data_IF_235886878910
#
_entry.id   IF_235886878910
#
_cell.length_a   1.000
_cell.length_b   1.000
_cell.length_c   1.000
_cell.angle_alpha   90.00
_cell.angle_beta   90.00
_cell.angle_gamma   90.00
#
_symmetry.space_group_name_H-M   'P 1'
#
loop_
_entity.id
_entity.type
_entity.pdbx_description
1 polymer ?
#
# COMPACT_ATOMS: atom_id res chain seq x y z
N UNK A 1 -19.31 -10.50 -12.22
CA UNK A 1 -18.19 -10.83 -12.06
C UNK A 1 -16.57 -10.37 -12.44
N UNK A 2 -15.87 -9.17 -12.01
CA UNK A 2 -14.93 -9.13 -12.62
C UNK A 2 -14.02 -10.12 -12.30
N UNK A 3 -13.18 -11.02 -12.80
CA UNK A 3 -12.14 -11.81 -12.98
C UNK A 3 -10.94 -10.80 -11.88
N UNK A 4 -10.49 -11.55 -10.80
CA UNK A 4 -9.53 -11.19 -9.80
C UNK A 4 -8.50 -11.28 -10.83
N UNK A 5 -7.68 -10.46 -10.44
CA UNK A 5 -6.41 -10.33 -11.38
C UNK A 5 -5.14 -11.22 -11.14
N UNK A 6 -5.84 -12.31 -11.85
CA UNK A 6 -4.51 -12.95 -11.33
C UNK A 6 -3.03 -13.54 -11.93
N UNK A 7 -2.87 -12.32 -11.92
CA UNK A 7 -1.34 -11.59 -11.88
C UNK A 7 -0.52 -12.11 -10.90
N UNK A 8 0.92 -11.94 -11.25
CA UNK A 8 2.10 -12.42 -10.36
C UNK A 8 2.01 -10.77 -9.41
N UNK A 9 2.02 -11.07 -8.39
CA UNK A 9 1.86 -9.96 -7.26
C UNK A 9 3.46 -8.77 -7.50
N UNK A 10 4.38 -9.97 -7.80
CA UNK A 10 5.65 -9.91 -7.75
C UNK A 10 6.24 -9.97 -9.09
N UNK A 11 7.09 -9.20 -9.60
CA UNK A 11 7.33 -9.34 -10.79
C UNK A 11 9.10 -9.25 -10.78
N UNK A 12 9.50 -10.20 -11.70
CA UNK A 12 11.11 -10.41 -11.81
C UNK A 12 11.65 -9.63 -13.06
N UNK A 13 12.21 -8.89 -13.12
CA UNK A 13 12.91 -8.63 -14.32
C UNK A 13 14.13 -9.44 -14.94
N UNK A 14 13.85 -10.37 -14.95
CA UNK A 14 15.00 -11.29 -15.67
C UNK A 14 15.45 -11.02 -17.35
N UNK A 15 14.92 -10.62 -18.33
CA UNK A 15 15.55 -10.18 -19.06
C UNK A 15 16.42 -9.06 -18.92
N UNK A 16 16.05 -7.84 -18.85
CA UNK A 16 16.54 -6.51 -18.26
C UNK A 16 17.85 -6.88 -17.23
N UNK A 17 17.80 -7.52 -16.62
CA UNK A 17 19.13 -7.96 -16.07
C UNK A 17 19.93 -8.40 -16.62
N UNK A 18 19.73 -9.29 -17.71
CA UNK A 18 20.87 -10.12 -18.19
C UNK A 18 21.18 -8.71 -19.69
N UNK A 19 20.05 -8.51 -20.37
CA UNK A 19 20.31 -7.52 -21.44
C UNK A 19 21.46 -6.10 -20.79
N UNK A 20 20.90 -5.38 -19.82
CA UNK A 20 21.43 -4.18 -19.71
C UNK A 20 22.71 -4.86 -18.25
N UNK A 21 22.93 -6.17 -18.05
CA UNK A 21 24.51 -6.18 -17.53
C UNK A 21 25.88 -5.39 -17.65
N UNK A 22 26.64 -4.41 -17.34
CA UNK A 22 28.05 -4.14 -18.13
C UNK A 22 28.94 -5.12 -17.64
N UNK A 23 28.81 -6.13 -17.24
CA UNK A 23 29.47 -7.52 -16.54
C UNK A 23 29.20 -8.42 -18.06
N UNK A 24 28.17 -8.52 -18.50
CA UNK A 24 27.20 -9.38 -19.75
C UNK A 24 26.37 -10.46 -18.70
N UNK A 25 26.51 -10.72 -17.27
CA UNK A 25 25.76 -11.59 -16.93
C UNK A 25 24.55 -11.24 -16.09
N UNK A 26 24.85 -9.95 -15.02
CA UNK A 26 23.55 -9.98 -14.21
C UNK A 26 23.43 -8.38 -13.63
N UNK A 27 22.58 -7.46 -13.99
CA UNK A 27 22.83 -6.06 -13.62
C UNK A 27 22.78 -6.29 -11.73
N UNK A 28 21.81 -7.04 -11.32
CA UNK A 28 21.75 -7.31 -9.83
C UNK A 28 22.85 -7.94 -9.41
N UNK A 29 23.73 -9.04 -10.19
CA UNK A 29 24.82 -9.21 -9.68
C UNK A 29 26.13 -8.36 -9.36
N UNK A 30 25.80 -7.16 -10.37
CA UNK A 30 26.78 -6.02 -10.10
C UNK A 30 26.25 -5.06 -8.41
N UNK A 31 24.85 -4.91 -8.77
CA UNK A 31 24.61 -4.40 -7.01
C UNK A 31 25.08 -5.17 -5.66
N UNK A 32 24.95 -6.34 -6.02
CA UNK A 32 24.81 -7.31 -5.07
C UNK A 32 26.82 -6.80 -4.90
N UNK A 33 27.89 -6.86 -5.61
CA UNK A 33 28.84 -7.14 -5.25
C UNK A 33 29.30 -5.68 -4.88
N UNK A 34 28.76 -4.29 -5.25
CA UNK A 34 29.01 -3.43 -4.19
C UNK A 34 27.97 -3.32 -3.22
N UNK A 35 26.88 -4.12 -2.39
CA UNK A 35 26.82 -3.92 -1.40
C UNK A 35 27.34 -5.32 -0.75
N UNK A 36 28.53 -6.13 -0.14
CA UNK A 36 28.89 -7.00 0.12
C UNK A 36 28.66 -6.94 1.54
N UNK A 37 28.66 -5.96 2.48
CA UNK A 37 28.36 -5.63 3.63
C UNK A 37 27.33 -5.88 4.32
N UNK A 38 26.26 -5.87 3.50
CA UNK A 38 24.96 -6.26 3.68
C UNK A 38 24.74 -7.81 3.75
N UNK A 39 25.48 -8.29 3.56
CA UNK A 39 25.31 -10.18 3.86
C UNK A 39 27.09 -10.72 4.83
N UNK A 40 27.39 -9.70 4.88
CA UNK A 40 28.38 -10.05 6.43
C UNK A 40 28.30 -9.41 7.45
N UNK A 41 27.87 -9.84 8.93
CA UNK A 41 27.20 -9.49 9.88
C UNK A 41 28.09 -8.25 10.23
N UNK A 42 29.39 -8.64 10.82
CA UNK A 42 30.29 -7.77 11.59
C UNK A 42 31.34 -6.73 11.39
N UNK A 43 32.35 -7.18 10.01
CA UNK A 43 32.83 -6.65 9.89
C UNK A 43 33.28 -6.21 8.26
N UNK A 44 33.95 -5.83 7.37
CA UNK A 44 34.01 -5.32 5.63
C UNK A 44 34.56 -6.62 5.07
N UNK A 45 35.16 -7.48 5.90
CA UNK A 45 36.16 -8.47 5.30
C UNK A 45 35.50 -10.32 5.78
N UNK A 46 34.08 -9.64 6.69
CA UNK A 46 33.59 -10.88 7.62
C UNK A 46 32.96 -12.02 6.00
N UNK A 47 33.34 -13.59 6.26
CA UNK A 47 32.67 -14.02 5.28
C UNK A 47 30.63 -13.84 5.18
N UNK A 48 30.56 -14.15 3.36
CA UNK A 48 29.15 -14.02 3.46
C UNK A 48 28.10 -14.75 4.55
N UNK A 49 27.21 -13.92 5.05
CA UNK A 49 26.37 -14.93 6.02
C UNK A 49 25.76 -16.40 5.59
N UNK A 50 25.46 -17.29 5.95
CA UNK A 50 24.92 -18.69 5.91
C UNK A 50 23.45 -18.87 6.32
N UNK A 51 23.10 -17.25 7.45
CA UNK A 51 22.00 -17.29 8.03
C UNK A 51 20.79 -17.18 7.17
N UNK A 52 20.52 -17.95 6.61
CA UNK A 52 18.51 -17.32 5.92
C UNK A 52 18.23 -15.91 6.05
N UNK A 53 17.84 -15.67 7.46
CA UNK A 53 17.38 -14.47 7.90
C UNK A 53 17.68 -13.32 6.70
N UNK A 54 19.29 -13.41 7.62
CA UNK A 54 20.30 -11.89 7.15
C UNK A 54 20.12 -11.92 6.13
N UNK A 55 20.68 -13.32 5.10
CA UNK A 55 20.98 -13.44 3.65
C UNK A 55 19.13 -12.89 3.04
N UNK A 56 18.63 -13.49 3.15
CA UNK A 56 17.25 -13.13 1.98
C UNK A 56 16.90 -11.26 2.66
N UNK A 57 17.00 -11.18 3.92
CA UNK A 57 16.55 -8.99 4.18
C UNK A 57 17.84 -8.69 3.26
N UNK A 58 19.20 -8.41 2.81
CA UNK A 58 20.19 -7.97 2.38
C UNK A 58 19.96 -8.67 0.50
N UNK A 59 19.44 -9.68 0.44
CA UNK A 59 19.31 -9.82 -1.14
C UNK A 59 18.13 -9.11 -1.37
N UNK A 60 16.42 -9.42 -0.90
CA UNK A 60 15.42 -8.17 -0.97
C UNK A 60 15.98 -6.94 -0.95
N UNK A 61 16.48 -6.29 -0.26
CA UNK A 61 16.61 -4.82 0.19
C UNK A 61 18.04 -4.70 -1.35
N UNK A 62 19.33 -5.58 -2.05
CA UNK A 62 19.24 -4.99 -2.81
C UNK A 62 18.96 -4.79 -4.27
N UNK A 63 17.67 -6.03 -4.37
CA UNK A 63 16.70 -6.36 -5.32
C UNK A 63 15.63 -5.18 -5.56
N UNK A 64 15.87 -4.52 -4.66
CA UNK A 64 14.24 -3.47 -4.64
C UNK A 64 14.65 -1.67 -4.87
N UNK A 65 13.87 -0.56 -5.15
CA UNK A 65 14.53 0.12 -5.28
C UNK A 65 14.36 0.80 -3.44
N UNK A 66 15.27 1.64 -3.09
CA UNK A 66 16.13 3.04 -3.73
C UNK A 66 17.32 2.34 -3.96
N UNK A 67 17.87 0.57 -3.71
CA UNK A 67 19.08 0.07 -4.11
C UNK A 67 19.59 0.12 -5.10
N UNK A 68 18.14 -0.92 -5.96
CA UNK A 68 18.40 -0.95 -7.34
C UNK A 68 17.71 0.01 -8.23
N UNK A 69 18.34 0.79 -9.02
CA UNK A 69 17.31 1.17 -9.82
C UNK A 69 17.42 1.40 -11.44
N UNK A 70 16.29 0.83 -12.30
CA UNK A 70 15.33 0.30 -11.93
C UNK A 70 15.28 -1.17 -11.46
N UNK A 71 14.67 -1.42 -10.47
CA UNK A 71 14.78 -2.69 -9.69
C UNK A 71 14.58 -4.46 -10.11
N UNK A 72 15.39 -4.70 -9.10
CA UNK A 72 15.20 -6.34 -10.36
C UNK A 72 13.74 -7.12 -9.81
N UNK A 73 13.51 -6.86 -8.68
CA UNK A 73 11.98 -7.12 -8.36
C UNK A 73 11.56 -5.68 -7.95
N UNK A 74 10.41 -5.98 -8.43
CA UNK A 74 8.96 -4.88 -8.56
C UNK A 74 7.62 -5.52 -8.15
N UNK A 75 6.88 -4.58 -7.64
CA UNK A 75 5.66 -5.65 -7.48
C UNK A 75 4.36 -4.47 -8.42
N UNK A 76 3.31 -5.08 -8.42
CA UNK A 76 2.20 -4.64 -8.72
C UNK A 76 1.98 -3.59 -8.08
N UNK A 77 1.81 -2.65 -8.72
CA UNK A 77 1.11 -1.10 -7.40
C UNK A 77 -0.20 -0.64 -7.52
N UNK A 78 -1.05 -1.87 -7.79
CA UNK A 78 -2.82 -2.24 -8.26
C UNK A 78 -3.07 -2.49 -6.48
N UNK A 79 -2.23 -2.53 -5.36
CA UNK A 79 -2.44 -2.54 -3.98
C UNK A 79 -1.18 -1.84 -3.33
N UNK A 80 0.01 -2.42 -3.33
CA UNK A 80 1.15 -2.79 -2.08
C UNK A 80 1.55 -1.45 -3.03
N UNK A 81 1.69 -0.91 -1.50
CA UNK A 81 2.55 0.26 -1.81
C UNK A 81 4.02 -0.10 -0.96
N UNK A 82 4.67 -0.78 -0.28
CA UNK A 82 5.21 -1.04 0.31
C UNK A 82 5.49 -2.63 1.19
N UNK A 83 7.19 -2.70 0.85
CA UNK A 83 7.39 -4.15 1.55
C UNK A 83 9.01 -3.92 1.75
N UNK A 84 9.21 -3.85 3.85
CA UNK A 84 10.11 -3.89 4.68
C UNK A 84 9.73 -5.19 5.37
N UNK A 85 11.43 -5.67 4.94
CA UNK A 85 11.14 -6.75 6.03
C UNK A 85 12.73 -6.27 7.67
N UNK A 86 11.96 -6.85 8.52
CA UNK A 86 12.98 -6.81 9.51
C UNK A 86 13.17 -7.70 10.53
N UNK A 87 14.17 -8.28 10.66
CA UNK A 87 14.55 -9.16 12.03
C UNK A 87 13.76 -9.75 12.89
N UNK A 88 12.97 -10.59 13.29
CA UNK A 88 12.65 -10.69 14.61
C UNK A 88 13.56 -11.23 15.94
N UNK A 89 13.83 -10.50 17.10
CA UNK A 89 13.67 -10.33 18.20
C UNK A 89 13.52 -11.53 19.30
N UNK A 90 12.69 -12.19 18.78
CA UNK A 90 12.33 -13.51 19.66
C UNK A 90 12.43 -14.80 18.99
N UNK A 91 12.72 -14.86 16.98
CA UNK A 91 12.57 -16.03 16.97
C UNK A 91 14.05 -16.21 15.50
N UNK A 92 14.64 -17.57 15.11
CA UNK A 92 15.51 -16.78 13.70
C UNK A 92 14.44 -16.90 12.25
N UNK A 93 13.31 -15.55 12.16
CA UNK A 93 12.71 -14.72 11.61
C UNK A 93 12.76 -13.70 10.98
N UNK A 94 12.39 -13.59 9.65
CA UNK A 94 11.75 -12.19 8.84
C UNK A 94 10.26 -12.21 9.79
N UNK A 95 10.29 -10.71 9.79
CA UNK A 95 8.60 -10.00 10.11
C UNK A 95 9.06 -9.49 8.77
N UNK A 96 8.02 -9.46 7.64
CA UNK A 96 7.55 -9.31 6.29
C UNK A 96 6.70 -7.95 6.99
N UNK A 97 6.55 -6.48 6.91
CA UNK A 97 5.58 -5.83 6.58
C UNK A 97 5.25 -5.27 5.21
N UNK A 98 4.11 -5.34 5.02
CA UNK A 98 3.06 -4.49 3.73
C UNK A 98 2.24 -4.06 3.93
N UNK A 99 2.37 -2.95 3.37
CA UNK A 99 1.23 -1.90 3.25
C UNK A 99 0.60 -1.91 2.28
N UNK A 100 -0.75 -2.06 2.30
CA UNK A 100 -1.42 -1.69 1.50
C UNK A 100 -2.73 -0.64 1.32
N UNK A 101 -2.73 -0.38 0.25
CA UNK A 101 -3.88 0.82 0.11
C UNK A 101 -5.20 -0.11 0.61
N UNK A 102 -5.95 0.90 1.19
CA UNK A 102 -7.57 0.02 1.25
C UNK A 102 -8.39 1.14 1.48
N UNK A 103 -9.24 0.63 0.86
CA UNK A 103 -11.25 1.54 0.60
C UNK A 103 -11.15 1.94 2.19
N UNK A 104 -12.06 3.66 2.29
CA UNK A 104 -11.96 4.23 3.48
C UNK A 104 -13.06 3.20 4.08
N UNK A 105 -12.73 3.03 5.65
CA UNK A 105 -13.41 2.63 6.43
C UNK A 105 -14.93 2.79 6.95
N UNK A 106 -15.68 2.21 6.56
CA UNK A 106 -17.38 2.50 7.04
C UNK A 106 -17.44 3.93 7.69
N UNK A 107 -17.08 4.31 8.95
CA UNK A 107 -16.92 5.69 9.54
C UNK A 107 -16.38 6.85 9.23
N UNK A 108 -15.34 6.66 8.35
CA UNK A 108 -15.12 7.66 7.04
C UNK A 108 -15.62 7.71 5.64
N UNK A 109 -16.25 6.62 5.19
CA UNK A 109 -17.21 6.92 4.26
C UNK A 109 -18.00 7.91 3.97
N UNK A 110 -18.32 8.75 4.91
CA UNK A 110 -19.60 9.71 4.76
C UNK A 110 -18.45 11.34 4.50
N UNK A 111 -17.29 11.19 4.84
CA UNK A 111 -16.51 12.62 4.48
C UNK A 111 -16.45 13.27 2.95
N UNK A 112 -16.94 14.34 3.63
CA UNK A 112 -16.92 14.98 2.12
C UNK A 112 -15.65 16.07 2.03
N UNK A 113 -15.27 16.33 0.67
CA UNK A 113 -14.02 17.46 0.83
C UNK A 113 -12.77 17.27 0.86
N UNK A 114 -12.57 15.68 0.63
CA UNK A 114 -11.28 14.84 0.63
C UNK A 114 -11.35 13.75 -0.28
N UNK A 115 -10.44 13.83 -1.40
CA UNK A 115 -10.28 13.31 -2.65
C UNK A 115 -8.69 11.79 -1.77
N UNK A 116 -9.55 10.60 -2.75
CA UNK A 116 -8.87 9.28 -2.11
C UNK A 116 -7.63 8.89 -3.25
N UNK A 117 -6.81 7.75 -2.97
CA UNK A 117 -6.06 7.45 -4.12
C UNK A 117 -6.03 7.75 -5.28
N UNK A 118 -5.30 8.31 -6.14
CA UNK A 118 -5.32 8.41 -7.53
C UNK A 118 -5.27 7.06 -8.18
N UNK A 119 -6.07 6.47 -9.18
CA UNK A 119 -6.38 4.88 -9.89
C UNK A 119 -5.12 4.90 -11.21
N UNK A 120 -4.66 6.19 -11.04
CA UNK A 120 -4.14 6.14 -12.62
C UNK A 120 -5.08 6.45 -13.79
N UNK A 121 -4.16 6.21 -14.76
CA UNK A 121 -5.21 6.07 -16.24
C UNK A 121 -5.03 4.65 -16.41
N UNK A 122 -5.32 4.39 -17.64
CA UNK A 122 -5.63 3.07 -18.34
C UNK A 122 -4.32 2.36 -18.43
N UNK A 123 -2.62 2.78 -18.43
CA UNK A 123 -1.19 2.61 -18.69
C UNK A 123 -0.90 2.76 -17.40
N UNK A 124 -1.25 3.25 -16.06
CA UNK A 124 -0.46 3.23 -14.94
C UNK A 124 -1.78 3.48 -14.02
N UNK A 125 -2.02 1.78 -13.76
CA UNK A 125 -3.27 1.60 -12.87
C UNK A 125 -2.80 1.16 -11.46
N UNK A 126 -3.01 2.02 -10.46
CA UNK A 126 -2.53 1.38 -9.40
C UNK A 126 -3.52 2.14 -8.23
N UNK A 127 -2.79 1.82 -6.48
CA UNK A 127 -2.99 3.12 -6.13
C UNK A 127 -1.44 4.06 -5.69
N UNK A 128 -1.91 4.99 -5.69
CA UNK A 128 -0.61 6.45 -5.86
C UNK A 128 -1.19 7.31 -5.00
N UNK A 129 -0.50 7.68 -4.55
CA UNK A 129 -0.90 9.25 -3.81
C UNK A 129 -0.71 10.06 -4.50
N UNK A 130 -2.10 10.92 -4.73
CA UNK A 130 -2.32 12.37 -5.08
C UNK A 130 -1.34 13.28 -5.14
N UNK A 131 -0.90 13.39 -6.47
CA UNK A 131 -0.20 14.66 -7.12
C UNK A 131 -0.19 16.11 -6.48
N UNK A 132 0.84 17.06 -6.68
CA UNK A 132 0.32 18.31 -5.86
C UNK A 132 -0.30 19.28 -6.38
N UNK A 133 -0.48 18.96 -7.68
CA UNK A 133 -1.65 19.35 -8.44
C UNK A 133 -3.32 19.39 -8.12
N UNK A 134 -3.19 17.97 -7.75
CA UNK A 134 -4.43 17.34 -7.22
C UNK A 134 -4.63 17.87 -6.01
N UNK A 135 -3.93 17.77 -5.20
CA UNK A 135 -3.70 17.96 -3.90
C UNK A 135 -3.96 19.61 -3.33
N UNK A 136 -3.53 20.48 -4.29
CA UNK A 136 -3.91 22.09 -4.11
C UNK A 136 -5.21 22.65 -4.77
N UNK A 137 -6.35 21.54 -5.31
CA UNK A 137 -7.32 21.73 -5.73
C UNK A 137 -8.04 20.85 -4.21
N UNK A 138 -7.75 19.98 -3.31
CA UNK A 138 -8.48 19.35 -2.04
C UNK A 138 -7.05 18.54 -1.14
N UNK A 139 -7.37 18.23 -0.07
CA UNK A 139 -7.00 17.38 0.65
C UNK A 139 -7.59 16.01 0.13
N UNK A 140 -6.51 15.24 0.63
CA UNK A 140 -6.36 13.82 0.13
C UNK A 140 -6.83 13.03 1.67
N UNK A 141 -7.41 11.71 1.56
CA UNK A 141 -7.52 11.45 3.30
C UNK A 141 -7.41 9.55 2.65
N UNK A 142 -6.11 9.29 2.84
CA UNK A 142 -5.32 7.82 2.09
C UNK A 142 -5.90 6.79 3.66
N UNK A 143 -6.47 5.89 3.25
CA UNK A 143 -6.46 5.06 3.83
C UNK A 143 -5.82 3.48 3.63
N UNK A 144 -5.14 2.86 4.55
CA UNK A 144 -3.85 2.38 4.03
C UNK A 144 -3.97 0.85 5.66
N UNK A 145 -3.85 -0.19 5.36
CA UNK A 145 -3.69 -1.63 5.90
C UNK A 145 -2.28 -1.47 6.29
N UNK A 146 -1.69 -2.37 7.25
CA UNK A 146 -0.23 -2.77 7.20
C UNK A 146 -0.64 -4.06 7.81
N UNK A 147 0.08 -5.09 7.20
CA UNK A 147 -0.23 -6.71 7.26
C UNK A 147 1.84 -7.07 7.61
N UNK A 148 0.99 -7.89 8.45
CA UNK A 148 2.71 -8.46 9.09
C UNK A 148 2.56 -10.00 8.88
N UNK A 149 3.64 -10.67 8.74
CA UNK A 149 3.90 -11.96 8.36
C UNK A 149 5.17 -12.14 8.93
N UNK A 150 5.12 -13.30 9.89
CA UNK A 150 6.18 -14.46 10.57
C UNK A 150 6.75 -15.36 9.45
N UNK A 151 8.17 -15.28 9.35
CA UNK A 151 8.32 -15.83 8.04
C UNK A 151 9.61 -16.79 8.90
N UNK A 152 9.70 -17.75 9.55
CA UNK A 152 10.76 -18.31 10.08
C UNK A 152 11.64 -19.17 8.77
N UNK A 153 12.91 -18.59 9.38
CA UNK A 153 13.99 -19.25 8.74
C UNK A 153 14.04 -20.29 7.93
N UNK A 154 13.21 -21.63 8.42
CA UNK A 154 12.74 -22.97 7.90
C UNK A 154 11.92 -22.83 6.46
N UNK A 155 11.45 -21.70 6.58
CA UNK A 155 10.46 -21.20 5.10
C UNK A 155 11.53 -20.62 3.83
N UNK A 156 12.76 -19.97 4.94
CA UNK A 156 13.34 -19.32 3.73
C UNK A 156 14.33 -20.52 2.50
N UNK A 157 14.83 -19.42 1.55
CA UNK A 157 15.80 -20.31 1.06
C UNK A 157 17.28 -20.24 1.86
N UNK A 158 17.95 -21.35 2.33
CA UNK A 158 19.17 -21.67 2.35
C UNK A 158 20.42 -21.31 1.24
N UNK A 159 21.29 -20.61 1.45
CA UNK A 159 22.08 -20.18 0.62
C UNK A 159 23.41 -21.27 0.30
N UNK A 160 23.65 -21.75 -0.97
CA UNK A 160 23.92 -22.93 -1.16
C UNK A 160 25.71 -22.54 -0.86
N UNK A 161 26.05 -21.46 -1.92
CA UNK A 161 27.83 -21.15 -1.99
C UNK A 161 28.11 -20.53 -0.78
N UNK A 162 27.23 -19.84 0.29
CA UNK A 162 27.57 -19.45 1.88
C UNK A 162 28.21 -20.13 2.63
N UNK A 163 29.44 -19.61 3.56
CA UNK A 163 30.28 -18.76 3.67
C UNK A 163 31.12 -18.25 2.20
N UNK A 164 31.21 -19.31 1.68
CA UNK A 164 32.02 -19.34 0.54
C UNK A 164 32.18 -18.18 -0.14
N UNK A 165 31.23 -18.01 -1.17
CA UNK A 165 31.22 -16.82 -2.06
C UNK A 165 29.43 -16.38 -1.68
N UNK A 166 28.97 -15.31 -2.14
CA UNK A 166 27.96 -14.18 -3.10
C UNK A 166 27.66 -14.75 -3.96
N UNK A 167 27.02 -15.43 -4.10
CA UNK A 167 26.41 -15.87 -5.79
C UNK A 167 24.74 -15.10 -6.34
N UNK A 168 25.13 -14.53 -7.34
CA UNK A 168 23.79 -14.32 -7.95
C UNK A 168 22.57 -15.08 -8.04
N UNK A 169 22.79 -16.23 -8.05
CA UNK A 169 22.13 -17.98 -8.12
C UNK A 169 21.16 -17.82 -6.99
N UNK A 170 22.20 -17.53 -5.97
CA UNK A 170 21.35 -17.53 -4.73
C UNK A 170 20.89 -16.48 -3.98
N UNK A 171 21.43 -15.39 -4.36
CA UNK A 171 20.76 -14.11 -4.37
C UNK A 171 19.22 -14.39 -4.78
N UNK A 172 19.63 -14.43 -6.27
CA UNK A 172 17.35 -14.57 -6.95
C UNK A 172 17.09 -15.88 -6.35
N UNK A 173 17.63 -17.20 -6.06
CA UNK A 173 16.49 -17.36 -5.39
C UNK A 173 16.31 -17.48 -4.01
N UNK A 174 16.90 -16.89 -3.47
CA UNK A 174 16.17 -16.15 -1.93
C UNK A 174 15.17 -15.29 -2.40
N UNK A 175 15.36 -14.26 -3.14
CA UNK A 175 13.99 -13.22 -3.26
C UNK A 175 13.20 -13.85 -4.27
N UNK A 176 13.19 -14.54 -4.74
CA UNK A 176 12.01 -15.71 -5.45
C UNK A 176 11.33 -16.35 -4.67
N UNK A 177 11.97 -17.20 -3.37
CA UNK A 177 11.55 -17.76 -2.28
C UNK A 177 10.44 -16.74 -1.78
N UNK A 178 11.29 -15.62 -0.96
CA UNK A 178 10.50 -14.59 -0.45
C UNK A 178 9.08 -14.08 -0.83
N UNK A 179 9.46 -13.58 -2.05
CA UNK A 179 8.47 -13.11 -3.02
C UNK A 179 7.06 -14.46 -3.46
N UNK A 180 7.35 -15.43 -3.51
CA UNK A 180 6.59 -16.41 -3.37
C UNK A 180 5.52 -16.72 -2.00
N UNK A 181 6.60 -16.79 -0.85
CA UNK A 181 5.60 -16.78 0.66
C UNK A 181 4.60 -16.21 0.76
N UNK A 182 5.44 -14.47 0.16
CA UNK A 182 4.23 -13.04 0.64
C UNK A 182 3.04 -13.18 -0.48
N UNK A 183 3.15 -13.48 -1.58
CA UNK A 183 2.04 -13.93 -2.82
C UNK A 183 0.91 -14.83 -2.00
N UNK A 184 1.95 -16.09 -1.61
CA UNK A 184 0.55 -16.87 -0.79
C UNK A 184 -0.24 -16.08 -0.19
N UNK A 185 0.69 -15.22 1.16
CA UNK A 185 -0.20 -14.91 1.81
C UNK A 185 -0.68 -13.66 1.25
N UNK A 186 -0.24 -12.79 0.88
CA UNK A 186 -1.45 -11.17 0.65
C UNK A 186 -2.21 -12.06 -0.38
N UNK A 187 -2.45 -12.48 -1.31
CA UNK A 187 -3.76 -12.70 -1.92
C UNK A 187 -4.94 -12.65 -1.74
N UNK A 188 -4.92 -13.40 -0.52
CA UNK A 188 -6.20 -13.57 0.30
C UNK A 188 -6.77 -12.19 1.41
N UNK A 189 -5.99 -11.43 1.38
CA UNK A 189 -5.66 -10.34 2.02
C UNK A 189 -6.41 -8.96 0.97
N UNK A 190 -6.04 -8.97 -0.04
CA UNK A 190 -6.11 -8.12 -1.11
C UNK A 190 -7.44 -8.65 -2.04
N UNK A 191 -7.60 -9.93 -2.14
CA UNK A 191 -9.02 -10.55 -2.60
C UNK A 191 -10.27 -10.12 -1.58
N UNK A 192 -10.31 -9.76 -0.40
CA UNK A 192 -10.77 -9.04 0.39
C UNK A 192 -10.95 -7.61 0.46
N UNK A 193 -9.94 -7.37 0.60
CA UNK A 193 -9.99 -5.93 0.17
C UNK A 193 -10.50 -5.33 -1.15
N UNK A 194 -10.10 -6.19 -2.15
CA UNK A 194 -11.33 -5.84 -3.51
C UNK A 194 -12.99 -6.19 -3.54
N UNK A 195 -13.14 -6.95 -2.63
CA UNK A 195 -14.54 -7.51 -2.24
C UNK A 195 -15.36 -6.91 -1.44
N UNK A 196 -14.53 -6.26 -0.41
CA UNK A 196 -15.48 -4.91 0.24
C UNK A 196 -15.53 -3.74 -0.37
N UNK A 197 -14.69 -3.18 -1.63
CA UNK A 197 -14.81 -2.27 -2.40
C UNK A 197 -16.11 -2.29 -3.02
N UNK A 198 -15.72 -3.41 -4.06
CA UNK A 198 -16.70 -4.21 -4.90
C UNK A 198 -18.53 -3.84 -4.25
N UNK A 199 -18.29 -4.43 -2.96
CA UNK A 199 -19.48 -4.03 -2.02
C UNK A 199 -20.15 -2.95 -1.60
N UNK A 200 -19.69 -1.47 -1.55
CA UNK A 200 -19.53 -0.24 -1.18
C UNK A 200 -19.81 0.01 -2.25
N UNK A 201 -19.68 -0.10 -3.41
CA UNK A 201 -20.02 0.62 -4.60
C UNK A 201 -20.88 0.06 -5.45
N UNK A 202 -21.64 -1.25 -4.92
CA UNK A 202 -23.01 -1.82 -5.27
C UNK A 202 -23.58 -1.56 -4.15
N UNK A 203 -23.56 -1.15 -2.78
CA UNK A 203 -24.53 -0.53 -2.00
C UNK A 203 -24.97 0.83 -2.24
N UNK A 204 -24.13 1.87 -3.11
CA UNK A 204 -24.76 3.21 -3.87
C UNK A 204 -25.30 2.61 -4.80
N UNK A 205 -26.17 1.87 -5.37
CA UNK A 205 -27.85 1.75 -5.96
C UNK A 205 -28.65 2.35 -5.62
N UNK A 206 -28.68 3.92 -5.50
CA UNK A 206 -30.02 4.64 -5.39
C UNK A 206 -31.03 3.51 -5.10
N UNK A 207 -31.52 3.72 -4.26
CA UNK A 207 -33.11 3.07 -3.45
C UNK A 207 -33.51 4.90 -4.19
N UNK A 208 -34.28 4.96 -5.04
CA UNK A 208 -35.02 6.49 -5.89
C UNK A 208 -35.93 6.20 -4.28
N UNK A 209 -35.99 7.08 -3.58
CA UNK A 209 -37.24 6.96 -2.99
C UNK A 209 -38.22 7.35 -4.16
N UNK A 210 -39.36 6.90 -3.91
CA UNK A 210 -40.45 6.56 -4.69
C UNK A 210 -41.13 7.53 -4.17
N UNK A 211 -40.76 9.11 -4.50
CA UNK A 211 -41.82 10.22 -4.17
C UNK A 211 -43.08 9.90 -5.15
N UNK A 212 -44.13 9.06 -4.46
CA UNK A 212 -45.36 9.37 -5.11
C UNK A 212 -46.37 10.41 -5.00
N UNK A 213 -46.03 11.27 -5.93
CA UNK A 213 -46.76 12.66 -5.81
C UNK A 213 -47.91 11.60 -6.24
N UNK A 214 -49.32 11.76 -5.27
CA UNK A 214 -50.63 11.37 -5.70
C UNK A 214 -50.91 12.35 -6.73
N UNK A 215 -51.76 11.68 -8.00
CA UNK A 215 -52.57 12.57 -8.84
C UNK A 215 -53.34 13.73 -7.84
N UNK A 216 -53.55 14.48 -8.99
CA UNK A 216 -54.48 15.69 -7.98
C UNK A 216 -55.99 15.62 -8.29
N UNK A 217 -56.50 14.16 -9.33
CA UNK A 217 -56.98 14.30 -9.48
C UNK A 217 -58.30 13.09 -9.31
N UNK A 218 -57.74 12.60 -8.25
CA UNK A 218 -58.84 11.41 -7.70
C UNK A 218 -59.57 11.63 -6.12
N UNK A 219 -60.70 11.38 -6.68
CA UNK A 219 -62.22 11.50 -5.89
C UNK A 219 -62.33 10.57 -4.76
N UNK A 220 -62.53 11.10 -3.79
CA UNK A 220 -63.16 10.84 -2.15
C UNK A 220 -62.34 9.72 -1.51
N UNK A 221 -61.61 10.43 0.01
CA UNK A 221 -61.05 9.56 0.76
C UNK A 221 -61.33 10.55 1.80
N UNK A 222 -62.52 10.58 2.94
CA UNK A 222 -62.24 11.37 4.17
C UNK A 222 -61.40 10.39 5.30
N UNK A 223 -60.88 11.29 5.78
CA UNK A 223 -60.03 11.13 7.09
C UNK A 223 -59.57 12.59 7.50
N UNK A 224 -60.22 12.68 9.03
CA UNK A 224 -60.65 14.11 9.54
C UNK A 224 -59.33 14.24 10.37
N UNK A 225 -58.94 15.45 10.75
CA UNK A 225 -58.18 16.59 11.47
C UNK A 225 -58.74 16.10 12.72
N UNK A 226 -57.67 16.38 13.67
CA UNK A 226 -57.85 18.10 14.06
C UNK A 226 -56.60 18.43 14.51
N UNK A 227 -56.60 19.76 14.23
CA UNK A 227 -55.99 21.14 14.30
C UNK A 227 -54.89 21.17 15.93
N UNK A 228 -53.69 21.32 16.29
CA UNK A 228 -53.33 22.40 17.05
C UNK A 228 -52.11 23.24 17.27
N UNK A 229 -52.00 24.03 17.28
CA UNK A 229 -51.21 25.24 17.79
C UNK A 229 -49.65 24.34 17.21
N UNK A 230 -48.75 25.45 16.90
CA UNK A 230 -48.73 27.51 17.00
C UNK A 230 -47.20 27.62 16.30
N UNK A 231 -47.25 28.91 15.48
CA UNK A 231 -46.50 30.28 15.95
C UNK A 231 -45.04 30.11 16.42
N UNK A 232 -44.06 30.59 15.31
CA UNK A 232 -42.79 30.86 15.29
C UNK A 232 -42.32 31.99 16.61
N UNK A 233 -40.87 32.32 16.44
CA UNK A 233 -40.60 33.46 15.92
C UNK A 233 -38.82 32.99 15.49
N UNK A 234 -38.15 33.63 15.00
CA UNK A 234 -36.97 34.18 14.44
C UNK A 234 -35.69 34.93 15.71
N UNK A 235 -34.61 34.40 15.53
CA UNK A 235 -33.46 35.65 15.62
C UNK A 235 -32.41 35.13 15.32
N UNK A 236 -31.33 35.78 14.35
CA UNK A 236 -30.47 36.65 14.65
C UNK A 236 -29.45 36.44 15.80
N UNK A 237 -28.24 36.27 15.38
CA UNK A 237 -26.86 37.18 15.10
C UNK A 237 -25.90 36.71 14.91
N UNK A 238 -24.97 37.43 13.93
CA UNK A 238 -23.38 37.22 14.00
C UNK A 238 -23.31 37.78 15.25
N UNK A 239 -21.82 36.80 15.10
CA UNK A 239 -20.50 37.95 16.07
C UNK A 239 -19.35 36.90 15.31
N UNK A 240 -18.39 38.40 14.51
CA UNK A 240 -17.11 38.12 14.25
C UNK A 240 -16.18 38.32 15.79
N UNK A 241 -15.34 37.11 15.72
CA UNK A 241 -14.09 36.78 16.37
C UNK A 241 -13.12 36.58 16.23
N UNK A 242 -12.10 38.39 15.23
CA UNK A 242 -11.27 37.90 15.06
C UNK A 242 -10.32 37.57 16.16
N UNK A 243 -8.95 36.44 16.04
CA UNK A 243 -8.11 36.66 16.87
C UNK A 243 -6.81 36.22 16.18
N UNK A 244 -5.91 37.24 15.84
CA UNK A 244 -4.66 37.66 15.50
C UNK A 244 -4.08 37.10 16.59
N UNK A 245 -2.82 35.99 16.09
CA UNK A 245 -2.46 35.37 17.19
C UNK A 245 -0.90 35.32 16.72
N UNK A 246 0.18 35.79 15.81
CA UNK A 246 1.73 35.86 16.08
C UNK A 246 1.79 35.03 17.11
N UNK A 247 2.84 34.16 16.57
CA UNK A 247 3.62 32.90 17.01
C UNK A 247 4.58 32.64 16.99
N UNK A 248 5.67 32.96 16.94
CA UNK A 248 7.05 32.80 16.37
C UNK A 248 7.97 32.14 16.49
N UNK A 249 7.81 30.71 16.72
CA UNK A 249 8.63 29.56 17.14
C UNK A 249 9.09 28.67 16.16
N UNK A 250 10.30 28.88 15.67
CA UNK A 250 11.19 28.07 15.29
C UNK A 250 11.57 27.12 15.69
N UNK A 251 11.92 26.09 14.99
CA UNK A 251 12.61 24.89 15.47
C UNK A 251 13.72 24.45 14.18
N UNK A 252 14.92 24.62 14.58
CA UNK A 252 16.27 24.09 13.72
C UNK A 252 15.95 22.79 13.63
N UNK A 253 16.28 21.95 12.58
CA UNK A 253 17.64 21.47 12.33
C UNK A 253 17.69 20.12 12.93
N UNK A 254 17.50 18.26 12.04
CA UNK A 254 17.91 17.01 12.48
C UNK A 254 18.55 16.92 11.04
N UNK A 255 19.59 16.89 11.21
CA UNK A 255 20.52 16.52 9.81
C UNK A 255 20.44 14.95 9.80
N UNK A 256 20.17 14.21 8.56
CA UNK A 256 20.94 13.10 7.86
C UNK A 256 21.81 12.59 7.81
#
# INVERSE_FOLDING_TARGET
MTALNTGPLFVYDDADDRDRASDGVSRYGVYLRRNPRLFAPWDGDAPVTDDPVVFAAAAWQVATSPTMAPPYLSWTAERIQSVTLAHSDHAPALIARVRVAAPRPAPLAGLRGFGDWDRGDRWNRGYHTPDDAALAHAPALLTSAEVLFHLPAADLYVPADAPARLTVTDAKASVKRLARLLHERLVPVLAALDSSEATARGGRRLVRPVCGIPDPDGEDGVCGLPLEYGICPDHGTTLDTDHDGEGDDGWAGVAW
#
